data_IF_578607393026
#
_entry.id   IF_578607393026
#
_cell.length_a   1.000
_cell.length_b   1.000
_cell.length_c   1.000
_cell.angle_alpha   90.00
_cell.angle_beta   90.00
_cell.angle_gamma   90.00
#
_symmetry.space_group_name_H-M   'P 1'
#
loop_
_entity.id
_entity.type
_entity.pdbx_description
1 polymer ?
#
# COMPACT_ATOMS: atom_id res chain seq x y z
N UNK A 1 21.00 -7.26 -2.89
CA UNK A 1 19.30 -7.11 -3.10
C UNK A 1 19.12 -7.24 -4.57
N UNK A 2 18.85 -8.02 -4.50
CA UNK A 2 18.10 -8.83 -6.48
C UNK A 2 16.77 -8.56 -6.39
N UNK A 3 16.60 -6.98 -6.49
CA UNK A 3 15.24 -7.09 -7.00
C UNK A 3 15.15 -7.83 -7.74
N UNK A 4 14.05 -8.99 -7.26
CA UNK A 4 13.41 -9.45 -8.52
C UNK A 4 12.37 -8.53 -9.70
N UNK A 5 13.04 -8.51 -10.42
CA UNK A 5 12.81 -8.07 -11.37
C UNK A 5 11.53 -8.75 -12.38
N UNK A 6 10.45 -7.83 -12.41
CA UNK A 6 9.42 -7.56 -13.23
C UNK A 6 10.39 -7.38 -14.75
N UNK A 7 11.66 -7.84 -15.22
CA UNK A 7 12.50 -7.55 -16.08
C UNK A 7 12.50 -5.89 -16.12
N UNK A 8 12.56 -4.94 -15.15
CA UNK A 8 12.90 -3.51 -15.53
C UNK A 8 13.83 -2.50 -15.38
N UNK A 9 14.82 -2.22 -16.15
CA UNK A 9 15.69 -1.84 -15.60
C UNK A 9 15.34 -0.15 -14.57
N UNK A 10 16.38 0.24 -13.92
CA UNK A 10 16.31 1.10 -13.09
C UNK A 10 15.28 2.45 -13.63
N UNK A 11 15.81 2.73 -14.63
CA UNK A 11 15.42 3.55 -15.52
C UNK A 11 14.08 3.56 -16.10
N UNK A 12 13.85 2.50 -16.27
CA UNK A 12 12.30 2.12 -16.72
C UNK A 12 11.09 2.19 -15.44
N UNK A 13 11.76 1.85 -13.98
CA UNK A 13 11.03 1.87 -12.81
C UNK A 13 10.55 2.72 -12.75
N UNK A 14 12.09 4.19 -13.27
CA UNK A 14 11.99 5.36 -12.82
C UNK A 14 10.53 5.99 -13.53
N UNK A 15 10.49 5.65 -14.79
CA UNK A 15 9.87 6.16 -15.89
C UNK A 15 8.26 5.92 -15.32
N UNK A 16 8.13 4.78 -15.20
CA UNK A 16 7.11 3.89 -14.70
C UNK A 16 6.19 5.34 -13.68
N UNK A 17 6.91 5.26 -12.56
CA UNK A 17 6.91 5.54 -11.25
C UNK A 17 6.48 7.28 -11.27
N UNK A 18 7.35 8.17 -12.67
CA UNK A 18 7.22 9.19 -13.09
C UNK A 18 5.78 9.40 -13.50
N UNK A 19 5.09 8.70 -14.37
CA UNK A 19 3.86 8.07 -15.16
C UNK A 19 2.74 8.14 -13.98
N UNK A 20 3.01 7.68 -13.49
CA UNK A 20 1.64 7.19 -12.23
C UNK A 20 1.68 8.12 -11.37
N UNK A 21 2.66 8.56 -10.98
CA UNK A 21 2.92 10.04 -10.21
C UNK A 21 2.03 11.85 -10.70
N UNK A 22 1.81 11.74 -12.16
CA UNK A 22 1.08 12.57 -12.68
C UNK A 22 -0.78 12.94 -12.14
N UNK A 23 -0.96 14.07 -12.29
CA UNK A 23 -2.26 14.41 -11.58
C UNK A 23 -3.51 13.31 -12.24
N UNK A 24 -3.23 13.46 -13.57
CA UNK A 24 -4.27 12.50 -14.04
C UNK A 24 -4.16 11.03 -13.65
N UNK A 25 -2.78 10.63 -13.27
CA UNK A 25 -3.14 9.15 -13.03
C UNK A 25 -3.10 8.74 -11.45
N UNK A 26 -3.36 9.87 -10.64
CA UNK A 26 -3.43 9.75 -9.56
C UNK A 26 -4.99 9.92 -9.38
N UNK A 27 -5.95 10.71 -10.60
CA UNK A 27 -6.98 11.03 -10.21
C UNK A 27 -7.37 9.36 -10.29
N UNK A 28 -6.98 8.57 -11.16
CA UNK A 28 -7.54 7.34 -11.55
C UNK A 28 -7.09 6.27 -10.50
N UNK A 29 -5.74 6.26 -9.61
CA UNK A 29 -5.74 6.13 -8.53
C UNK A 29 -6.56 5.93 -7.79
N UNK A 30 -7.22 7.13 -7.40
CA UNK A 30 -8.41 8.02 -6.38
C UNK A 30 -9.21 7.26 -7.39
N UNK A 31 -10.13 7.09 -8.07
CA UNK A 31 -11.07 6.43 -8.72
C UNK A 31 -11.01 5.06 -8.28
N UNK A 32 -9.90 3.89 -8.29
CA UNK A 32 -9.85 3.16 -8.35
C UNK A 32 -10.09 2.51 -6.91
N UNK A 33 -9.43 3.40 -5.48
CA UNK A 33 -9.77 3.28 -4.24
C UNK A 33 -11.09 3.35 -4.05
N UNK A 34 -12.03 4.21 -4.65
CA UNK A 34 -13.33 4.77 -4.31
C UNK A 34 -13.97 3.31 -4.80
N UNK A 35 -13.93 2.81 -5.83
CA UNK A 35 -14.51 2.33 -6.49
C UNK A 35 -14.51 0.62 -5.62
N UNK A 36 -12.95 0.04 -5.12
CA UNK A 36 -12.91 -1.00 -4.55
C UNK A 36 -12.71 -1.08 -2.48
N UNK A 37 -13.27 0.10 -2.17
CA UNK A 37 -13.17 0.46 -0.62
C UNK A 37 -14.52 -0.03 -0.12
N UNK A 38 -14.29 -0.86 0.85
CA UNK A 38 -15.22 -0.87 1.25
C UNK A 38 -16.24 0.20 1.96
N UNK A 39 -17.37 -0.01 1.51
CA UNK A 39 -18.48 1.60 1.97
C UNK A 39 -18.95 1.44 3.17
N UNK A 40 -18.75 2.68 3.93
CA UNK A 40 -19.20 3.19 5.20
C UNK A 40 -18.36 3.14 6.36
N UNK A 41 -17.39 2.40 5.80
CA UNK A 41 -15.95 2.62 6.62
C UNK A 41 -14.80 3.27 6.41
N UNK A 42 -14.22 3.51 7.13
CA UNK A 42 -12.94 4.49 7.25
C UNK A 42 -12.23 3.63 6.05
N UNK A 43 -11.35 4.20 4.99
CA UNK A 43 -10.48 3.65 4.07
C UNK A 43 -9.11 3.53 5.36
N UNK A 44 -8.04 2.62 5.07
CA UNK A 44 -7.30 1.91 6.34
C UNK A 44 -6.21 1.96 5.23
N UNK A 45 -5.41 2.62 4.30
CA UNK A 45 -4.50 2.14 3.03
C UNK A 45 -3.07 2.19 3.34
N UNK A 46 -2.54 1.26 3.13
CA UNK A 46 -0.93 1.16 3.05
C UNK A 46 -0.60 1.20 1.61
N UNK A 47 0.48 2.19 1.29
CA UNK A 47 0.85 2.25 0.19
C UNK A 47 2.33 2.49 -0.30
N UNK A 48 2.95 1.53 -1.10
CA UNK A 48 4.29 1.17 -0.88
C UNK A 48 4.93 1.95 -1.95
N UNK A 49 5.72 2.46 -2.14
CA UNK A 49 6.93 3.48 -3.17
C UNK A 49 7.94 3.18 -3.17
N UNK A 50 8.64 3.80 -4.13
CA UNK A 50 9.80 3.14 -4.30
C UNK A 50 11.07 3.61 -3.36
N UNK A 51 10.54 4.98 -3.06
CA UNK A 51 11.64 6.09 -1.94
C UNK A 51 11.03 6.85 -1.14
N UNK A 52 11.72 7.39 -0.39
CA UNK A 52 11.09 8.42 0.65
C UNK A 52 10.24 9.64 -0.55
N UNK A 53 11.50 10.20 -1.44
CA UNK A 53 10.56 11.26 -2.39
C UNK A 53 9.08 10.21 -2.70
N UNK A 54 9.41 9.48 -3.70
CA UNK A 54 8.13 9.00 -4.44
C UNK A 54 7.25 9.26 -3.43
N UNK A 55 7.42 8.92 -2.35
CA UNK A 55 6.26 8.53 -1.07
C UNK A 55 5.64 10.09 -0.72
N UNK A 56 6.64 10.72 -0.67
CA UNK A 56 5.96 12.20 -0.08
C UNK A 56 5.36 12.70 -1.66
N UNK A 57 6.10 12.72 -2.74
CA UNK A 57 5.64 13.38 -4.06
C UNK A 57 3.67 12.42 -3.90
N UNK A 58 3.43 10.92 -3.81
CA UNK A 58 2.24 10.95 -3.96
C UNK A 58 1.89 10.81 -2.73
N UNK A 59 2.28 11.28 -1.22
CA UNK A 59 0.73 11.87 -0.49
C UNK A 59 0.71 12.93 -1.06
N UNK A 60 1.96 13.75 -1.14
CA UNK A 60 0.74 15.42 -1.20
C UNK A 60 -0.04 14.93 -2.31
N UNK A 61 0.21 14.13 -3.93
CA UNK A 61 -1.06 14.58 -5.03
C UNK A 61 -2.28 13.86 -4.01
N UNK A 62 -2.11 12.69 -3.51
CA UNK A 62 -3.31 12.02 -3.10
C UNK A 62 -3.83 12.26 -1.69
N UNK A 63 -3.35 13.98 -1.19
CA UNK A 63 -3.66 14.28 -0.40
C UNK A 63 -5.16 15.55 -0.81
N UNK A 64 -4.98 15.62 -1.89
CA UNK A 64 -6.00 16.48 -2.81
C UNK A 64 -7.49 15.85 -2.18
N UNK A 65 -7.51 14.25 -1.88
CA UNK A 65 -8.51 13.43 -1.89
C UNK A 65 -9.02 12.81 -0.67
N UNK A 66 -7.77 12.54 0.16
CA UNK A 66 -7.14 11.76 0.89
C UNK A 66 -6.54 12.78 2.74
N UNK A 67 -7.01 11.96 3.82
CA UNK A 67 -5.64 12.42 4.70
C UNK A 67 -4.45 11.37 4.57
N UNK A 68 -3.31 11.70 4.45
CA UNK A 68 -2.59 11.03 4.10
C UNK A 68 -1.44 11.44 4.86
N UNK A 69 -0.26 10.32 4.79
CA UNK A 69 0.98 10.51 5.48
C UNK A 69 2.05 9.64 4.99
N UNK A 70 3.11 10.08 4.94
CA UNK A 70 4.44 9.23 4.77
C UNK A 70 5.16 9.31 5.67
N UNK A 71 6.19 8.08 5.79
CA UNK A 71 7.45 7.16 6.20
C UNK A 71 8.51 8.07 6.02
N UNK A 72 9.49 9.30 6.71
CA UNK A 72 10.63 9.32 6.32
C UNK A 72 11.83 8.16 6.90
N UNK A 73 12.76 8.04 6.45
CA UNK A 73 14.10 7.74 7.36
C UNK A 73 14.83 8.29 7.95
N UNK A 74 14.27 9.21 8.60
CA UNK A 74 14.44 10.23 9.93
C UNK A 74 13.45 9.65 10.34
N UNK A 75 12.30 9.00 10.56
CA UNK A 75 11.41 8.88 11.61
C UNK A 75 12.02 7.36 12.56
N UNK A 76 11.95 7.72 13.86
CA UNK A 76 12.34 6.95 14.95
C UNK A 76 10.96 6.06 14.75
N UNK A 77 11.48 4.65 15.41
CA UNK A 77 10.65 3.19 15.73
C UNK A 77 9.43 3.61 16.33
N UNK A 78 9.53 4.52 17.37
CA UNK A 78 7.90 4.49 18.16
C UNK A 78 7.32 5.52 17.05
N UNK A 79 7.26 6.44 16.29
CA UNK A 79 7.21 7.29 15.70
C UNK A 79 6.38 6.48 14.30
N UNK A 80 7.18 5.82 13.65
CA UNK A 80 6.76 4.92 12.84
C UNK A 80 5.32 3.64 13.37
N UNK A 81 5.53 3.39 14.33
CA UNK A 81 4.49 2.76 15.00
C UNK A 81 3.34 3.42 15.10
N UNK A 82 3.95 4.34 15.50
CA UNK A 82 2.73 5.96 15.76
C UNK A 82 1.88 5.73 14.48
N UNK A 83 2.16 5.95 13.71
CA UNK A 83 1.36 5.86 11.80
C UNK A 83 0.91 5.12 11.76
N UNK A 84 1.76 3.75 11.71
CA UNK A 84 0.59 2.71 11.69
C UNK A 84 -0.20 2.51 12.88
N UNK A 85 -0.34 3.07 13.77
CA UNK A 85 -1.58 2.83 14.66
C UNK A 85 -2.55 3.76 14.50
N UNK A 86 -2.34 4.99 13.61
CA UNK A 86 -3.11 6.10 13.53
C UNK A 86 -4.16 5.31 12.32
N UNK A 87 -3.31 5.11 11.65
CA UNK A 87 -3.74 4.58 10.11
C UNK A 87 -4.82 3.51 10.52
N UNK A 88 -4.72 2.38 11.38
CA UNK A 88 -5.79 1.31 11.76
C UNK A 88 -7.05 2.18 12.92
N UNK A 89 -6.26 2.97 13.32
CA UNK A 89 -7.27 3.37 14.40
C UNK A 89 -8.72 4.13 13.31
N UNK A 90 -9.87 3.88 14.12
CA UNK A 90 -11.39 4.56 13.93
C UNK A 90 -11.34 5.77 14.14
N UNK A 91 -10.74 6.46 15.27
CA UNK A 91 -10.37 7.64 15.97
C UNK A 91 -9.89 8.72 15.58
N UNK A 92 -9.03 8.21 14.24
CA UNK A 92 -7.72 9.05 13.34
C UNK A 92 -8.11 9.16 12.15
N UNK A 93 -7.69 10.56 11.57
CA UNK A 93 -7.87 10.85 10.33
C UNK A 93 -7.80 10.15 9.31
N UNK A 94 -6.27 9.71 9.48
CA UNK A 94 -5.34 9.39 8.33
C UNK A 94 -5.62 7.71 7.58
N UNK A 95 -6.09 8.20 6.84
CA UNK A 95 -6.37 7.20 5.56
C UNK A 95 -5.30 6.31 4.24
N UNK A 96 -4.83 7.38 3.89
CA UNK A 96 -3.10 6.59 3.23
C UNK A 96 -2.11 7.05 4.30
N UNK A 97 -1.54 6.16 4.58
CA UNK A 97 -0.17 5.94 4.57
C UNK A 97 1.10 5.43 3.62
N UNK A 98 1.92 6.24 3.14
CA UNK A 98 2.71 6.02 2.11
C UNK A 98 4.04 5.61 2.83
N UNK A 99 4.77 4.17 2.44
CA UNK A 99 5.69 3.56 2.83
C UNK A 99 6.61 3.08 1.95
N UNK A 100 8.12 2.80 2.25
CA UNK A 100 8.72 2.50 1.10
C UNK A 100 9.14 0.78 1.50
N UNK A 101 9.05 0.49 2.44
CA UNK A 101 9.52 -0.45 3.17
C UNK A 101 9.22 -0.76 4.52
N UNK A 102 8.08 -1.85 5.15
CA UNK A 102 7.43 -1.99 6.45
C UNK A 102 7.79 -3.39 6.88
N UNK A 103 8.44 -4.32 5.97
CA UNK A 103 8.25 -5.67 6.15
C UNK A 103 9.63 -6.05 7.23
N UNK A 104 10.51 -5.47 7.09
CA UNK A 104 11.88 -5.66 7.90
C UNK A 104 11.12 -5.13 9.19
N UNK A 105 10.62 -4.46 10.04
CA UNK A 105 10.16 -3.35 10.93
C UNK A 105 9.31 -4.28 11.88
N UNK A 106 8.37 -5.27 11.58
CA UNK A 106 7.86 -6.85 12.34
C UNK A 106 6.49 -5.68 12.86
N UNK A 107 6.23 -5.13 12.23
CA UNK A 107 5.23 -4.32 12.12
C UNK A 107 3.42 -4.89 11.93
N UNK A 108 2.86 -5.10 13.21
CA UNK A 108 1.73 -5.61 12.84
C UNK A 108 0.40 -4.90 12.69
N UNK A 109 -0.37 -4.86 11.44
CA UNK A 109 -0.77 -4.16 10.80
C UNK A 109 -2.05 -5.07 10.32
N UNK A 110 -3.27 -5.75 11.81
CA UNK A 110 -4.42 -6.06 11.30
C UNK A 110 -5.50 -5.40 10.85
N UNK A 111 -5.73 -3.96 10.95
CA UNK A 111 -5.95 -3.05 10.94
C UNK A 111 -6.39 -2.06 9.48
N UNK A 112 -6.08 -2.79 8.86
CA UNK A 112 -5.27 -2.37 6.94
C UNK A 112 -6.55 -2.63 6.79
N UNK A 113 -6.96 -2.34 5.30
CA UNK A 113 -7.85 -2.61 4.70
C UNK A 113 -7.80 -2.77 3.41
N UNK A 114 -6.79 -1.74 3.16
CA UNK A 114 -6.22 -1.42 1.55
C UNK A 114 -4.57 -1.67 1.78
N UNK A 115 -4.02 -2.28 0.41
CA UNK A 115 -2.84 -1.98 0.05
C UNK A 115 -2.56 -1.46 -1.33
N UNK A 116 -1.95 -0.80 -1.52
CA UNK A 116 -1.43 -0.16 -2.53
C UNK A 116 -0.18 -0.41 -3.23
N UNK A 117 0.19 -1.23 -3.89
CA UNK A 117 1.68 -1.53 -5.19
C UNK A 117 1.90 0.18 -5.98
N UNK A 118 3.02 1.20 -5.42
CA UNK A 118 3.10 1.89 -6.57
C UNK A 118 4.42 2.07 -7.15
N UNK A 119 4.76 0.74 -6.64
CA UNK A 119 6.17 0.41 -7.47
C UNK A 119 6.77 -0.98 -7.38
N UNK A 120 7.32 -1.74 -8.41
CA UNK A 120 7.65 -3.14 -8.43
C UNK A 120 7.65 -3.89 -7.16
N UNK A 121 7.15 -4.97 -6.77
CA UNK A 121 7.57 -5.42 -5.22
C UNK A 121 8.46 -6.53 -6.00
N UNK A 122 9.41 -7.55 -4.85
CA UNK A 122 10.38 -7.93 -4.96
C UNK A 122 9.66 -9.61 -5.33
N UNK A 123 8.46 -9.66 -4.99
CA UNK A 123 7.79 -11.01 -4.21
C UNK A 123 6.25 -10.68 -3.93
N UNK A 124 5.61 -10.38 -4.52
CA UNK A 124 4.05 -10.13 -4.32
C UNK A 124 3.39 -11.10 -3.36
N UNK A 125 3.71 -12.44 -3.77
CA UNK A 125 3.09 -13.02 -3.17
C UNK A 125 4.06 -13.73 -1.47
N UNK A 126 4.95 -12.95 -1.83
CA UNK A 126 6.05 -13.03 -0.02
C UNK A 126 5.07 -11.88 0.63
N UNK A 127 4.92 -11.38 0.37
CA UNK A 127 4.57 -10.01 0.93
C UNK A 127 3.18 -10.22 1.28
N UNK A 128 2.19 -10.82 0.33
CA UNK A 128 1.04 -11.26 0.44
C UNK A 128 1.19 -11.97 2.17
N UNK A 129 2.05 -13.05 1.76
CA UNK A 129 1.78 -13.95 3.03
C UNK A 129 2.13 -12.93 4.31
N UNK A 130 3.26 -12.66 4.26
CA UNK A 130 3.54 -11.48 5.70
C UNK A 130 2.57 -10.59 6.04
N UNK A 131 1.39 -10.18 4.85
CA UNK A 131 0.70 -9.31 5.49
C UNK A 131 -0.65 -10.27 6.09
N UNK A 132 -0.82 -11.21 4.82
CA UNK A 132 -1.98 -12.72 5.79
C UNK A 132 -1.80 -13.18 6.99
N UNK A 133 -0.08 -12.84 7.40
CA UNK A 133 -0.26 -13.40 8.95
C UNK A 133 -0.41 -12.04 9.75
N UNK A 134 0.11 -11.35 9.82
CA UNK A 134 -1.06 -10.27 10.80
C UNK A 134 -2.09 -10.25 10.10
N UNK A 135 -2.86 -9.92 9.36
CA UNK A 135 -4.20 -10.13 9.40
C UNK A 135 -4.62 -11.12 10.06
N UNK A 136 -4.13 -11.86 10.66
CA UNK A 136 -5.05 -13.62 11.13
C UNK A 136 -5.02 -13.30 12.42
N UNK A 137 -4.92 -12.50 13.07
CA UNK A 137 -5.29 -12.05 14.60
C UNK A 137 -6.73 -11.05 14.84
N UNK A 138 -6.84 -10.73 13.48
CA UNK A 138 -8.76 -9.57 13.31
C UNK A 138 -9.55 -11.16 12.76
N UNK A 139 -10.33 -11.78 13.45
CA UNK A 139 -11.31 -12.58 13.34
C UNK A 139 -12.63 -11.67 12.14
N UNK A 140 -12.95 -10.54 12.63
CA UNK A 140 -13.79 -9.94 11.59
C UNK A 140 -13.49 -9.24 10.72
N UNK A 141 -12.27 -9.34 10.11
CA UNK A 141 -11.95 -8.65 8.57
C UNK A 141 -12.03 -10.21 8.04
N UNK A 142 -13.04 -10.30 7.04
CA UNK A 142 -12.40 -11.27 6.06
C UNK A 142 -11.64 -11.21 4.65
N UNK A 143 -11.27 -10.06 4.54
CA UNK A 143 -11.07 -9.40 3.10
C UNK A 143 -9.73 -8.28 3.26
N UNK A 144 -8.67 -8.05 2.68
CA UNK A 144 -7.80 -7.40 2.05
C UNK A 144 -7.77 -6.70 0.60
N UNK A 145 -8.34 -5.83 0.53
CA UNK A 145 -7.78 -5.38 -1.44
C UNK A 145 -6.75 -4.71 -1.74
N UNK A 146 -6.17 -5.18 -2.63
CA UNK A 146 -4.43 -5.25 -2.77
C UNK A 146 -5.16 -4.41 -4.46
N UNK A 147 -4.84 -3.07 -4.66
CA UNK A 147 -4.52 -2.51 -5.88
C UNK A 147 -3.37 -2.63 -6.42
N UNK A 148 -2.60 -3.14 -7.11
CA UNK A 148 -1.50 -2.90 -7.96
C UNK A 148 -1.60 -2.62 -9.60
N UNK A 149 -0.77 -0.84 -9.60
CA UNK A 149 -0.93 -0.68 -10.63
C UNK A 149 0.61 -0.08 -11.36
N UNK A 150 0.94 -0.87 -10.96
CA UNK A 150 2.52 -1.49 -11.56
C UNK A 150 2.79 -2.54 -12.27
N UNK A 151 1.41 -3.16 -12.74
CA UNK A 151 1.95 -4.26 -13.70
C UNK A 151 2.31 -4.40 -15.00
N UNK A 152 1.60 -4.75 -16.06
CA UNK A 152 1.59 -4.58 -17.19
C UNK A 152 1.73 -3.48 -18.28
N UNK A 153 0.97 -2.52 -17.07
CA UNK A 153 0.37 -1.11 -17.84
C UNK A 153 -0.24 -0.38 -16.55
N UNK A 154 0.25 0.79 -16.50
CA UNK A 154 0.20 1.94 -15.58
C UNK A 154 -1.57 2.24 -15.56
N UNK A 155 -2.19 2.00 -16.28
CA UNK A 155 -3.67 1.90 -16.72
C UNK A 155 -4.41 0.89 -16.10
N UNK A 156 -3.62 -0.21 -15.46
CA UNK A 156 -4.54 -1.11 -15.34
C UNK A 156 -4.34 -1.26 -13.83
N UNK A 157 -5.49 -1.01 -13.09
CA UNK A 157 -4.99 -1.81 -11.66
C UNK A 157 -5.88 -3.12 -11.47
N UNK A 158 -5.15 -4.18 -10.98
CA UNK A 158 -5.13 -4.88 -10.47
C UNK A 158 -5.75 -5.38 -9.60
N UNK A 159 -6.67 -5.73 -9.11
CA UNK A 159 -7.90 -6.16 -7.67
C UNK A 159 -7.40 -7.71 -7.55
N UNK A 160 -7.27 -7.44 -6.75
CA UNK A 160 -7.03 -8.97 -5.42
C UNK A 160 -7.68 -8.85 -3.81
N UNK A 161 -8.78 -9.38 -3.78
CA UNK A 161 -9.11 -9.34 -3.02
C UNK A 161 -9.11 -10.93 -2.28
N UNK A 162 -8.80 -10.99 -1.28
CA UNK A 162 -8.31 -12.06 -0.19
C UNK A 162 -8.86 -12.26 0.87
N UNK A 163 -9.73 -13.32 1.15
CA UNK A 163 -9.86 -13.41 2.02
C UNK A 163 -9.71 -14.31 3.25
N UNK A 164 -9.38 -13.83 4.46
CA UNK A 164 -8.27 -14.13 5.31
C UNK A 164 -8.42 -15.53 4.85
N UNK A 165 -9.86 -16.30 5.28
CA UNK A 165 -9.53 -17.58 5.41
C UNK A 165 -8.91 -18.75 4.47
N UNK A 166 -8.63 -18.38 3.07
CA UNK A 166 -8.17 -18.80 1.96
C UNK A 166 -6.58 -18.74 1.84
N UNK A 167 -6.10 -17.97 2.77
CA UNK A 167 -4.74 -17.41 3.09
C UNK A 167 -4.17 -18.30 4.35
N UNK A 168 -5.03 -19.00 4.84
CA UNK A 168 -4.57 -19.69 5.60
C UNK A 168 -4.40 -21.46 5.09
N UNK A 169 -5.13 -21.29 4.15
CA UNK A 169 -5.22 -22.82 3.33
C UNK A 169 -4.23 -23.32 2.49
N UNK A 170 -3.05 -22.27 2.55
CA UNK A 170 -2.10 -22.15 1.47
C UNK A 170 -0.84 -22.80 2.31
N UNK A 171 -0.43 -22.34 3.30
CA UNK A 171 0.65 -22.57 4.05
C UNK A 171 0.82 -23.54 5.54
#
# INVERSE_FOLDING_TARGET
>A
DELVNYGLTDSEERRMISQISTPENCQFIHQQIEKHREEGKKLKALAFCRNIQHARMMADNLGDYYQTAYLTGKNKTGERIRAYNDLQSDQKDLEILFAVDILNEGVDIPGVNMVLFLRPTESSTIFIQQLGRGLRKYANKPYVTILDFIGNSYKRSVHIALALGSLSRNY
#
